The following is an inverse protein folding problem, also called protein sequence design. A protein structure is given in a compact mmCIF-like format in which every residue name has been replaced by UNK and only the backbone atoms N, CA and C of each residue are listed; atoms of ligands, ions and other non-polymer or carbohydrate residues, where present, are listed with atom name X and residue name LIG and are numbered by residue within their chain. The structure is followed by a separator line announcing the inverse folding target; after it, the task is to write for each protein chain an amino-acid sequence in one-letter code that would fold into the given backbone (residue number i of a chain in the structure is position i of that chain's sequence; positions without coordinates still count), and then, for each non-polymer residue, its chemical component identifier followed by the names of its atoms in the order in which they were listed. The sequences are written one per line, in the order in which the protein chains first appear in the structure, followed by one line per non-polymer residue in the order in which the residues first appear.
data_IF_387308122796
#
_entry.id   IF_387308122796
#
_cell.length_a   1.000
_cell.length_b   1.000
_cell.length_c   1.000
_cell.angle_alpha   90.00
_cell.angle_beta   90.00
_cell.angle_gamma   90.00
#
_symmetry.space_group_name_H-M   'P 1'
#
loop_
_entity.id
_entity.type
_entity.pdbx_description
1 polymer ?
#
# COMPACT_ATOMS: atom_id res chain seq x y z
N UNK A 1 -6.95 -20.06 16.46
CA UNK A 1 -7.43 -18.94 17.13
C UNK A 1 -6.34 -18.05 17.17
N UNK A 2 -4.77 -18.21 16.91
CA UNK A 2 -4.03 -16.74 16.87
C UNK A 2 -3.81 -15.98 15.89
N UNK A 3 -4.30 -16.53 14.66
CA UNK A 3 -4.13 -15.99 12.50
C UNK A 3 -5.69 -14.65 13.25
N UNK A 4 -6.52 -15.29 13.37
CA UNK A 4 -8.20 -14.52 14.24
C UNK A 4 -7.45 -13.49 14.39
N UNK A 5 -7.26 -13.30 15.63
CA UNK A 5 -6.78 -11.93 16.48
C UNK A 5 -5.44 -11.56 15.75
N UNK A 6 -5.00 -11.94 15.22
CA UNK A 6 -3.87 -11.10 14.56
C UNK A 6 -4.33 -9.85 13.45
N UNK A 7 -5.23 -10.50 12.67
CA UNK A 7 -6.06 -10.23 11.48
C UNK A 7 -6.90 -8.90 12.27
N UNK A 8 -7.83 -9.17 13.20
CA UNK A 8 -8.39 -8.49 14.17
C UNK A 8 -8.14 -7.07 14.35
N UNK A 9 -6.88 -7.39 15.16
CA UNK A 9 -5.94 -6.33 15.51
C UNK A 9 -5.27 -5.72 14.55
N UNK A 10 -4.54 -5.88 13.29
CA UNK A 10 -4.77 -5.21 12.41
C UNK A 10 -5.80 -4.33 11.44
N UNK A 11 -7.29 -4.86 12.14
CA UNK A 11 -7.71 -3.97 11.51
C UNK A 11 -8.47 -2.58 12.05
N UNK A 12 -7.89 -2.84 13.56
CA UNK A 12 -8.27 -1.71 14.50
C UNK A 12 -7.88 -0.73 13.75
N UNK A 13 -8.57 0.54 13.78
CA UNK A 13 -8.15 1.86 14.14
C UNK A 13 -6.92 2.74 14.53
N UNK A 14 -6.33 1.92 14.88
CA UNK A 14 -4.72 2.43 15.85
C UNK A 14 -4.09 1.76 14.90
N UNK A 15 -4.15 0.96 14.20
CA UNK A 15 -2.98 0.46 13.73
C UNK A 15 -2.85 0.96 12.15
N UNK A 16 -4.02 1.20 12.39
CA UNK A 16 -4.78 2.72 10.40
C UNK A 16 -4.16 3.65 10.83
N UNK A 17 -3.73 4.49 11.82
CA UNK A 17 -3.66 5.75 12.27
C UNK A 17 -1.98 5.51 12.40
N UNK A 18 -1.41 4.63 12.63
CA UNK A 18 0.04 4.17 12.91
C UNK A 18 0.46 4.47 11.20
N UNK A 19 0.07 3.67 10.48
CA UNK A 19 0.22 3.14 8.81
C UNK A 19 0.31 4.24 8.51
N UNK A 20 -0.36 5.70 8.56
CA UNK A 20 -0.94 6.82 8.10
C UNK A 20 0.23 7.44 8.44
N UNK A 21 0.55 7.56 10.16
CA UNK A 21 1.30 8.06 10.71
C UNK A 21 2.81 7.94 10.24
N UNK A 22 2.97 6.59 10.18
CA UNK A 22 4.73 6.56 9.15
C UNK A 22 4.48 6.75 8.00
N UNK A 23 3.89 6.95 7.09
CA UNK A 23 3.55 7.42 5.44
C UNK A 23 3.95 8.79 5.44
N UNK A 24 2.95 9.54 6.34
CA UNK A 24 3.31 10.89 6.39
C UNK A 24 5.24 10.88 6.88
N UNK A 25 5.51 10.76 8.20
CA UNK A 25 6.93 10.62 8.36
C UNK A 25 7.69 10.00 7.08
N UNK A 26 7.50 9.06 6.61
CA UNK A 26 8.52 8.74 5.06
C UNK A 26 8.32 10.19 4.47
N UNK A 27 7.05 10.95 4.01
CA UNK A 27 7.41 11.79 3.28
C UNK A 27 8.17 12.85 3.89
N UNK A 28 7.90 13.80 4.92
CA UNK A 28 8.72 14.04 5.74
C UNK A 28 10.26 14.14 5.78
N UNK A 29 10.72 12.64 5.76
CA UNK A 29 11.98 12.33 5.76
C UNK A 29 12.23 12.56 4.08
N UNK A 30 12.08 12.66 3.37
CA UNK A 30 12.19 12.92 2.10
C UNK A 30 12.03 14.19 1.94
N UNK A 31 12.31 14.95 2.54
CA UNK A 31 12.39 16.20 2.04
C UNK A 31 13.67 16.88 3.06
N UNK A 32 13.35 16.13 3.94
CA UNK A 32 14.91 16.43 4.68
C UNK A 32 16.28 16.39 4.16
N UNK A 33 16.32 14.88 2.72
CA UNK A 33 17.60 14.10 2.90
C UNK A 33 17.64 15.44 1.44
N UNK A 34 18.94 15.71 0.92
CA UNK A 34 19.51 15.96 0.11
C UNK A 34 19.80 15.11 -1.12
N UNK A 35 19.18 15.29 -2.47
CA UNK A 35 19.04 14.31 -3.67
C UNK A 35 20.37 14.56 -4.24
N UNK A 36 21.27 14.11 -4.59
CA UNK A 36 22.82 13.66 -4.80
C UNK A 36 22.31 13.93 -6.73
N UNK A 37 21.91 12.97 -7.18
CA UNK A 37 21.73 12.67 -8.57
C UNK A 37 20.78 12.69 -9.54
N UNK A 38 20.06 13.57 -10.69
CA UNK A 38 18.61 13.58 -10.92
C UNK A 38 18.99 12.44 -12.11
N UNK A 39 18.68 11.40 -11.95
CA UNK A 39 18.17 10.26 -12.86
C UNK A 39 16.87 10.04 -13.46
N UNK A 40 15.78 10.69 -12.90
CA UNK A 40 14.46 10.29 -13.48
C UNK A 40 13.92 12.00 -12.67
N UNK A 41 13.02 12.26 -13.93
CA UNK A 41 12.22 13.61 -13.50
C UNK A 41 11.24 13.21 -12.16
N UNK A 42 10.91 12.21 -11.78
CA UNK A 42 10.25 12.06 -10.60
C UNK A 42 11.33 12.00 -8.85
N UNK A 43 12.92 12.37 -9.52
CA UNK A 43 13.42 12.48 -8.08
C UNK A 43 13.78 13.71 -7.80
N UNK A 44 13.21 15.04 -8.44
CA UNK A 44 12.97 16.23 -8.61
C UNK A 44 11.91 16.27 -7.70
N UNK A 45 11.34 15.83 -7.61
CA UNK A 45 9.71 16.05 -6.55
C UNK A 45 10.07 15.39 -5.57
N UNK A 46 10.23 15.95 -4.28
CA UNK A 46 9.81 15.48 -2.97
C UNK A 46 8.43 14.79 -2.20
N UNK A 47 8.54 13.71 -2.03
CA UNK A 47 7.26 12.90 -1.81
C UNK A 47 7.18 12.23 -3.30
N UNK A 48 7.65 12.31 -4.46
CA UNK A 48 7.18 11.29 -5.26
C UNK A 48 7.13 9.82 -4.98
N UNK A 49 8.14 9.46 -4.45
CA UNK A 49 8.67 8.34 -4.23
C UNK A 49 7.08 7.58 -3.67
N UNK A 50 7.07 7.99 -2.13
CA UNK A 50 5.93 7.88 -1.43
C UNK A 50 4.77 7.56 -1.95
N UNK A 51 4.14 8.91 -2.71
CA UNK A 51 2.96 9.21 -3.46
C UNK A 51 2.91 8.03 -4.15
N UNK A 52 4.00 7.52 -4.97
CA UNK A 52 3.86 6.27 -6.41
C UNK A 52 4.07 5.26 -5.52
N UNK A 53 4.31 4.72 -4.65
CA UNK A 53 4.84 3.64 -3.48
C UNK A 53 3.03 3.68 -3.28
N UNK A 54 2.74 4.49 -2.44
CA UNK A 54 1.05 4.21 -2.21
C UNK A 54 -0.02 4.29 -3.70
N UNK A 55 -0.14 5.13 -4.66
CA UNK A 55 -0.71 4.68 -5.09
C UNK A 55 -0.92 3.69 -6.44
N UNK A 56 0.98 2.81 -6.82
CA UNK A 56 1.03 1.55 -7.09
C UNK A 56 -0.05 0.36 -6.14
N UNK A 57 0.69 0.42 -5.16
CA UNK A 57 -0.29 -0.25 -4.05
C UNK A 57 -1.66 -0.26 -4.16
N UNK A 58 -2.50 1.36 -4.03
CA UNK A 58 -3.98 1.15 -4.57
C UNK A 58 -4.58 0.38 -5.99
N UNK A 59 -3.28 0.49 -6.78
CA UNK A 59 -3.99 -0.06 -8.01
C UNK A 59 -3.75 -1.13 -8.58
N UNK A 60 -2.91 -1.28 -7.67
CA UNK A 60 -2.62 -3.22 -7.70
C UNK A 60 -3.75 -4.00 -6.79
N UNK A 61 -4.26 -3.19 -5.54
CA UNK A 61 -5.67 -3.75 -4.66
C UNK A 61 -6.44 -3.52 -5.89
N UNK A 62 -7.19 -2.70 -6.53
CA UNK A 62 -8.22 -2.65 -7.14
C UNK A 62 -7.91 -3.61 -8.58
N UNK A 63 -7.08 -3.84 -9.15
CA UNK A 63 -6.45 -4.13 -10.64
C UNK A 63 -7.27 -5.58 -9.71
N UNK A 64 -6.46 -5.91 -9.06
CA UNK A 64 -6.24 -7.51 -8.19
C UNK A 64 -7.67 -8.08 -8.17
N UNK A 65 -8.86 -6.98 -7.37
CA UNK A 65 -9.90 -7.20 -7.08
C UNK A 65 -11.22 -7.42 -8.34
N UNK A 66 -10.46 -6.50 -9.50
CA UNK A 66 -11.06 -6.27 -10.54
C UNK A 66 -11.15 -7.55 -11.33
N UNK A 67 -10.40 -8.01 -11.38
CA UNK A 67 -9.45 -9.39 -12.22
C UNK A 67 -10.14 -10.96 -11.48
N UNK A 68 -10.37 -10.65 -10.20
CA UNK A 68 -10.91 -11.52 -9.01
C UNK A 68 -12.21 -11.77 -9.74
N UNK A 69 -13.37 -10.41 -9.83
CA UNK A 69 -14.69 -10.54 -10.24
C UNK A 69 -14.90 -11.19 -11.01
N UNK A 70 -14.19 -10.51 -12.13
CA UNK A 70 -14.53 -11.26 -13.96
C UNK A 70 -13.92 -12.47 -14.15
N UNK A 71 -13.83 -13.48 -12.76
CA UNK A 71 -14.02 -14.99 -13.09
C UNK A 71 -12.37 -15.30 -13.35
N UNK A 72 -11.54 -14.80 -12.82
CA UNK A 72 -10.52 -15.58 -11.72
C UNK A 72 -10.81 -16.30 -10.56
N UNK A 73 -11.92 -16.26 -9.63
CA UNK A 73 -12.14 -16.64 -8.71
C UNK A 73 -13.23 -17.79 -8.77
N UNK A 74 -12.61 -18.92 -8.57
CA UNK A 74 -13.80 -20.53 -8.87
C UNK A 74 -14.48 -20.50 -7.93
N UNK A 75 -16.26 -20.93 -8.09
CA UNK A 75 -16.82 -20.97 -7.19
C UNK A 75 -16.76 -22.30 -6.01
N UNK A 76 -16.92 -21.61 -4.75
CA UNK A 76 -16.79 -22.15 -3.54
C UNK A 76 -16.90 -24.02 -3.75
N UNK A 77 -17.97 -24.50 -4.60
CA UNK A 77 -18.59 -25.62 -4.43
C UNK A 77 -17.88 -26.56 -5.89
N UNK A 78 -16.33 -25.25 -6.69
CA UNK A 78 -16.09 -26.30 -7.41
C UNK A 78 -15.39 -27.69 -7.05
N UNK A 79 -15.42 -28.02 -5.72
CA UNK A 79 -14.45 -29.58 -5.62
C UNK A 79 -15.11 -30.38 -4.63
N UNK A 80 -16.45 -29.62 -4.55
CA UNK A 80 -17.57 -30.67 -4.19
C UNK A 80 -17.86 -31.40 -5.38
#
# INVERSE_FOLDING_TARGET
MKLVNMIETLRTKTVKKIAYGILVLLVMVDFIIPRHEVHFFGDKIPGFWSLFGFSACVVIIIVSKWLGKNGLMKDEDYYD
#
